data_IF_017309999542
#
_entry.id   IF_017309999542
#
_cell.length_a   1.000
_cell.length_b   1.000
_cell.length_c   1.000
_cell.angle_alpha   90.00
_cell.angle_beta   90.00
_cell.angle_gamma   90.00
#
_symmetry.space_group_name_H-M   'P 1'
#
loop_
_entity.id
_entity.type
_entity.pdbx_description
1 polymer ?
#
# COMPACT_ATOMS: atom_id res chain seq x y z
N UNK A 1 -23.89 0.79 -0.80
CA UNK A 1 -22.46 0.71 -0.88
C UNK A 1 -21.73 -0.34 -0.18
N UNK A 2 -21.27 -1.52 -1.02
CA UNK A 2 -20.04 -2.47 -0.18
C UNK A 2 -19.26 -2.20 -0.18
N UNK A 3 -18.25 -2.20 0.74
CA UNK A 3 -16.49 -1.64 0.56
C UNK A 3 -15.75 -3.17 0.97
N UNK A 4 -14.89 -3.28 -0.05
CA UNK A 4 -14.09 -4.52 0.08
C UNK A 4 -13.04 -4.35 0.79
N UNK A 5 -12.04 -5.26 1.29
CA UNK A 5 -11.06 -5.06 1.53
C UNK A 5 -10.14 -6.50 1.22
N UNK A 6 -9.78 -6.64 -0.43
CA UNK A 6 -8.93 -8.06 -0.08
C UNK A 6 -7.42 -7.80 0.50
N UNK A 7 -6.66 -8.71 0.41
CA UNK A 7 -5.84 -8.85 1.21
C UNK A 7 -4.82 -9.23 -0.06
N UNK A 8 -3.58 -8.43 0.31
CA UNK A 8 -2.98 -7.58 -0.49
C UNK A 8 -2.26 -9.28 -0.34
N UNK A 9 -1.77 -9.80 -2.39
CA UNK A 9 -0.76 -10.50 -2.77
C UNK A 9 0.81 -10.27 -3.07
N UNK A 10 1.03 -9.24 -3.24
CA UNK A 10 2.07 -8.54 -3.78
C UNK A 10 2.88 -8.91 -2.60
N UNK A 11 4.81 -9.53 -3.03
CA UNK A 11 5.72 -9.93 -2.53
C UNK A 11 6.22 -8.97 -1.83
N UNK A 12 6.26 -9.35 -0.46
CA UNK A 12 6.96 -7.79 0.13
C UNK A 12 6.09 -6.53 0.60
N UNK A 13 4.63 -6.54 0.50
CA UNK A 13 3.86 -6.06 1.07
C UNK A 13 2.57 -6.58 2.07
N UNK A 14 2.96 -6.43 3.42
CA UNK A 14 2.60 -6.56 4.65
C UNK A 14 1.37 -5.69 4.55
N UNK A 15 1.11 -4.36 4.38
CA UNK A 15 -0.15 -3.71 5.01
C UNK A 15 -1.76 -3.92 4.07
N UNK A 16 -2.65 -3.45 4.92
CA UNK A 16 -3.68 -3.67 4.62
C UNK A 16 -4.50 -1.83 4.64
N UNK A 17 -5.68 -1.62 3.33
CA UNK A 17 -6.08 -0.67 3.31
C UNK A 17 -6.77 -0.07 4.14
N UNK A 18 -7.43 -0.95 4.72
CA UNK A 18 -7.99 -0.06 6.16
C UNK A 18 -8.22 -0.68 7.26
N UNK A 19 -7.86 0.31 8.69
CA UNK A 19 -7.50 -0.77 9.88
C UNK A 19 -9.24 -1.09 10.73
N UNK A 20 -8.92 -1.84 11.36
CA UNK A 20 -10.19 -1.96 12.19
C UNK A 20 -10.42 -0.59 12.65
N UNK A 21 -9.93 0.18 13.12
CA UNK A 21 -10.39 1.54 13.83
C UNK A 21 -11.18 2.28 12.37
N UNK A 22 -10.45 1.93 11.35
CA UNK A 22 -11.24 2.39 10.27
C UNK A 22 -12.63 1.86 9.40
N UNK A 23 -12.44 0.62 9.62
CA UNK A 23 -13.60 -0.50 9.56
C UNK A 23 -14.85 -0.08 10.54
N UNK A 24 -14.77 0.88 11.58
CA UNK A 24 -15.40 0.86 12.73
C UNK A 24 -16.18 1.98 12.58
N UNK A 25 -16.02 2.82 11.23
CA UNK A 25 -16.35 4.15 10.82
C UNK A 25 -16.86 4.17 9.97
N UNK A 26 -17.07 3.17 9.13
CA UNK A 26 -17.81 2.82 7.73
C UNK A 26 -19.09 1.81 8.02
N UNK A 27 -19.97 1.39 6.83
CA UNK A 27 -20.84 0.35 7.15
C UNK A 27 -20.70 -0.20 6.14
N UNK A 28 -21.33 -1.38 5.82
CA UNK A 28 -21.19 -2.73 4.89
C UNK A 28 -19.81 -2.97 4.52
N UNK A 29 -18.76 -2.85 5.12
CA UNK A 29 -17.75 -3.68 5.18
C UNK A 29 -17.40 -4.88 4.89
N UNK A 30 -16.84 -5.60 3.49
CA UNK A 30 -16.48 -6.90 3.71
C UNK A 30 -14.83 -7.07 3.29
N UNK A 31 -13.95 -7.94 4.55
CA UNK A 31 -13.09 -8.17 4.07
C UNK A 31 -12.46 -9.52 4.01
N UNK A 32 -11.34 -9.54 3.19
CA UNK A 32 -10.95 -11.15 2.71
C UNK A 32 -10.60 -11.57 3.82
N UNK A 33 -10.47 -13.34 4.36
CA UNK A 33 -10.66 -13.54 5.53
C UNK A 33 -7.98 -13.24 5.62
N UNK A 34 -7.72 -12.83 6.34
CA UNK A 34 -6.29 -12.28 6.65
C UNK A 34 -5.97 -11.49 6.30
N UNK A 35 -6.81 -10.47 5.52
CA UNK A 35 -6.54 -9.60 4.88
C UNK A 35 -5.07 -8.58 5.84
N UNK A 36 -5.69 -8.47 6.73
CA UNK A 36 -4.57 -7.95 7.64
C UNK A 36 -3.52 -8.67 8.83
N UNK A 37 -3.32 -9.41 8.67
CA UNK A 37 -2.77 -10.40 9.16
C UNK A 37 -1.02 -9.49 9.11
N UNK A 38 -0.42 -9.52 8.41
CA UNK A 38 0.54 -9.08 7.54
C UNK A 38 0.94 -7.41 8.55
N UNK A 39 0.00 -6.94 9.15
CA UNK A 39 0.21 -5.66 10.17
C UNK A 39 -0.43 -5.98 11.76
N UNK A 40 -0.65 -7.23 11.64
CA UNK A 40 -1.02 -7.77 13.35
C UNK A 40 -2.62 -7.47 13.45
N UNK A 41 -3.53 -7.61 12.51
CA UNK A 41 -4.91 -6.99 12.72
C UNK A 41 -5.42 -8.68 12.32
N UNK A 42 -5.90 -9.35 13.39
CA UNK A 42 -6.82 -10.31 13.00
C UNK A 42 -8.08 -10.26 12.41
N UNK A 43 -8.48 -11.45 11.77
CA UNK A 43 -10.23 -11.39 11.21
C UNK A 43 -11.12 -10.99 12.66
N UNK A 44 -10.93 -11.63 14.08
CA UNK A 44 -11.39 -11.54 14.85
C UNK A 44 -11.94 -9.75 15.42
N UNK A 45 -10.77 -8.82 15.06
CA UNK A 45 -10.71 -7.72 15.22
C UNK A 45 -11.33 -6.95 14.04
N UNK A 46 -11.66 -7.25 12.79
CA UNK A 46 -12.22 -6.66 11.86
C UNK A 46 -13.78 -7.24 12.38
N UNK A 47 -14.39 -8.40 12.21
CA UNK A 47 -15.51 -8.70 12.81
C UNK A 47 -15.97 -7.60 13.97
N UNK A 48 -15.33 -7.91 15.03
CA UNK A 48 -15.50 -6.60 16.03
C UNK A 48 -15.89 -5.39 15.33
N UNK A 49 -15.09 -4.79 15.08
CA UNK A 49 -15.33 -3.65 14.21
C UNK A 49 -16.58 -3.41 12.94
N UNK A 50 -16.97 -4.44 13.13
CA UNK A 50 -18.66 -4.55 12.64
C UNK A 50 -18.22 -4.93 11.16
N UNK A 51 -16.96 -5.21 11.01
CA UNK A 51 -17.31 -5.91 9.32
C UNK A 51 -17.44 -7.48 8.85
N UNK A 52 -17.69 -7.75 7.82
CA UNK A 52 -18.05 -8.88 7.53
C UNK A 52 -16.84 -9.48 7.19
N UNK A 53 -16.55 -11.04 7.35
CA UNK A 53 -15.70 -12.12 6.47
C UNK A 53 -16.08 -12.58 4.75
N UNK A 54 -15.48 -12.26 3.63
CA UNK A 54 -15.80 -12.91 3.19
C UNK A 54 -15.34 -12.71 1.75
N UNK A 55 -16.07 -12.85 0.57
CA UNK A 55 -15.27 -12.16 -0.92
C UNK A 55 -15.23 -10.45 -0.89
N UNK A 56 -14.11 -10.24 -0.78
CA UNK A 56 -14.28 -8.12 -0.90
C UNK A 56 -14.39 -8.10 -2.35
N UNK A 57 -13.76 -9.20 -3.20
CA UNK A 57 -14.50 -8.56 -4.50
C UNK A 57 -15.71 -8.24 -5.07
N UNK A 58 -16.52 -8.88 -4.47
CA UNK A 58 -18.16 -9.25 -4.70
C UNK A 58 -18.84 -7.82 -4.39
N UNK A 59 -17.51 -6.50 -3.91
CA UNK A 59 -18.25 -5.86 -3.11
C UNK A 59 -18.33 -4.29 -4.65
N UNK A 60 -19.10 -3.29 -4.07
CA UNK A 60 -19.52 -1.72 -5.00
C UNK A 60 -17.93 -1.50 -5.25
N UNK A 61 -17.02 -1.06 -4.11
CA UNK A 61 -15.92 -0.38 -4.05
C UNK A 61 -15.25 -1.49 -3.15
N UNK A 62 -13.54 -1.42 -4.02
CA UNK A 62 -12.40 -2.23 -3.73
C UNK A 62 -11.71 -1.20 -3.22
N UNK A 63 -10.84 -1.64 -1.95
CA UNK A 63 -9.81 -0.63 -1.26
C UNK A 63 -8.72 -1.48 -1.18
N UNK A 64 -8.23 -1.18 -2.02
CA UNK A 64 -6.43 -1.54 -1.63
C UNK A 64 -5.42 -0.97 -1.20
N UNK A 65 -4.44 -1.46 -1.13
CA UNK A 65 -3.02 -0.36 -0.86
C UNK A 65 -2.33 -1.12 -2.67
N UNK A 66 -2.02 -1.80 -2.86
CA UNK A 66 -1.60 -2.08 -4.47
C UNK A 66 -2.16 -2.11 -5.34
N UNK A 67 -1.29 -1.99 -6.43
CA UNK A 67 -2.15 -2.36 -7.49
C UNK A 67 -2.69 -4.16 -7.97
N UNK A 68 -3.56 -4.09 -8.62
CA UNK A 68 -4.12 -5.41 -9.34
C UNK A 68 -3.03 -6.12 -9.97
N UNK A 69 -2.59 -7.22 -9.56
CA UNK A 69 -1.70 -8.31 -10.05
C UNK A 69 -2.87 -9.35 -11.28
N UNK A 70 -1.66 -10.03 -11.56
CA UNK A 70 -2.70 -11.14 -12.70
C UNK A 70 -3.38 -11.81 -12.28
N UNK A 71 -3.05 -12.31 -11.16
CA UNK A 71 -4.10 -13.32 -10.69
C UNK A 71 -5.39 -12.77 -10.16
N UNK A 72 -5.50 -10.98 -10.57
CA UNK A 72 -6.28 -10.89 -9.51
C UNK A 72 -7.69 -9.78 -11.03
N UNK A 73 -6.54 -9.75 -12.38
CA UNK A 73 -6.95 -9.64 -13.26
C UNK A 73 -8.49 -9.71 -13.73
N UNK A 74 -8.81 -10.94 -13.50
CA UNK A 74 -10.13 -11.22 -13.51
C UNK A 74 -11.27 -11.44 -12.73
N UNK A 75 -10.48 -10.57 -11.22
CA UNK A 75 -12.05 -10.70 -10.11
C UNK A 75 -12.77 -9.09 -10.16
N UNK A 76 -11.87 -7.95 -11.18
CA UNK A 76 -12.43 -6.49 -11.29
C UNK A 76 -13.38 -6.65 -12.49
N UNK A 77 -15.03 -6.03 -12.23
CA UNK A 77 -15.58 -6.49 -12.99
C UNK A 77 -16.63 -4.37 -12.95
N UNK A 78 -17.29 -4.61 -14.87
CA UNK A 78 -17.67 -3.69 -14.75
C UNK A 78 -19.03 -3.06 -13.73
N UNK A 79 -18.89 -1.70 -13.15
CA UNK A 79 -19.61 -1.09 -11.89
C UNK A 79 -18.56 -0.58 -11.10
N UNK A 80 -17.75 -1.49 -10.73
CA UNK A 80 -17.03 -1.45 -9.47
C UNK A 80 -16.39 0.05 -9.79
N UNK A 81 -15.97 0.31 -8.80
CA UNK A 81 -14.66 1.37 -7.93
C UNK A 81 -13.29 0.95 -7.59
N UNK A 82 -12.21 0.53 -7.94
CA UNK A 82 -11.43 0.14 -7.52
C UNK A 82 -10.18 1.25 -7.19
N UNK A 83 -9.65 1.38 -6.06
CA UNK A 83 -8.75 2.68 -5.35
C UNK A 83 -7.50 1.28 -4.68
N UNK A 84 -6.13 2.06 -5.54
CA UNK A 84 -4.89 1.40 -5.03
C UNK A 84 -3.50 2.89 -5.64
N UNK A 85 -2.60 2.09 -5.11
CA UNK A 85 -1.48 2.73 -5.94
C UNK A 85 -1.23 1.51 -7.25
N UNK A 86 -1.79 1.90 -8.00
CA UNK A 86 -1.90 1.16 -9.66
C UNK A 86 -0.85 2.14 -10.52
N UNK A 87 -0.45 1.32 -11.33
CA UNK A 87 0.63 1.88 -12.06
C UNK A 87 0.10 1.63 -13.67
N UNK A 88 -0.79 2.11 -13.89
CA UNK A 88 -1.35 2.24 -15.48
C UNK A 88 -0.32 2.73 -16.41
N UNK A 89 0.15 3.86 -16.56
CA UNK A 89 1.34 4.38 -17.07
C UNK A 89 2.35 3.76 -17.72
N UNK A 90 2.99 2.72 -16.63
CA UNK A 90 4.21 1.85 -16.24
C UNK A 90 4.17 0.99 -16.82
N UNK A 91 2.53 -0.20 -16.70
CA UNK A 91 2.71 -1.52 -16.96
C UNK A 91 1.27 -2.16 -18.03
N UNK A 92 1.26 -1.39 -19.24
CA UNK A 92 0.74 -1.86 -20.31
C UNK A 92 -0.53 -3.24 -19.79
N UNK A 93 0.13 -4.31 -19.41
CA UNK A 93 -0.82 -5.28 -19.32
C UNK A 93 -2.25 -4.95 -18.14
N UNK A 94 -1.10 -4.49 -17.20
CA UNK A 94 -1.91 -3.90 -16.02
C UNK A 94 -3.26 -2.85 -16.60
N UNK A 95 -3.06 -1.88 -17.79
CA UNK A 95 -3.71 -1.37 -18.10
C UNK A 95 -4.66 -2.16 -19.20
N UNK A 96 -4.48 -2.46 -19.82
CA UNK A 96 -5.22 -3.60 -20.97
C UNK A 96 -6.17 -4.34 -20.01
N UNK A 97 -5.65 -5.54 -18.81
CA UNK A 97 -6.71 -5.82 -17.84
C UNK A 97 -7.61 -4.80 -17.44
N UNK A 98 -7.66 -3.42 -17.14
CA UNK A 98 -8.37 -2.95 -16.47
C UNK A 98 -9.48 -2.08 -17.27
N UNK A 99 -8.84 -1.93 -18.81
CA UNK A 99 -9.92 -1.32 -19.47
C UNK A 99 -10.49 -2.56 -19.88
N UNK A 100 -10.21 -3.67 -20.06
CA UNK A 100 -10.97 -4.90 -19.92
C UNK A 100 -12.06 -4.82 -19.13
N UNK A 101 -11.95 -5.11 -18.04
CA UNK A 101 -12.55 -4.90 -16.32
C UNK A 101 -13.81 -4.16 -16.74
N UNK A 102 -13.62 -3.17 -17.42
CA UNK A 102 -14.67 -2.25 -17.16
C UNK A 102 -14.66 -1.66 -15.83
N UNK A 103 -14.02 -1.34 -14.94
CA UNK A 103 -14.51 -1.00 -13.55
C UNK A 103 -13.71 0.12 -13.57
N UNK A 104 -14.27 1.15 -12.80
CA UNK A 104 -13.43 2.45 -12.31
C UNK A 104 -12.37 2.53 -11.77
N UNK A 105 -11.33 2.96 -12.27
CA UNK A 105 -10.15 2.72 -11.42
C UNK A 105 -9.40 4.42 -10.64
N UNK A 106 -9.64 4.51 -9.04
CA UNK A 106 -9.02 5.64 -8.81
C UNK A 106 -8.06 5.59 -8.28
N UNK A 107 -7.08 5.85 -9.58
CA UNK A 107 -5.34 5.91 -8.43
C UNK A 107 -4.56 6.78 -7.26
N UNK A 108 -4.41 6.11 -5.85
CA UNK A 108 -4.08 7.17 -4.78
C UNK A 108 -2.71 8.04 -5.78
N UNK A 109 -2.04 7.73 -6.25
CA UNK A 109 -1.07 8.85 -6.70
C UNK A 109 -1.19 9.93 -7.87
N UNK A 110 -2.21 10.11 -8.15
CA UNK A 110 -2.48 10.91 -9.07
C UNK A 110 -3.79 11.74 -8.77
N UNK A 111 -4.31 11.50 -7.32
CA UNK A 111 -5.19 12.41 -6.63
C UNK A 111 -4.41 13.25 -5.96
N UNK A 112 -4.86 14.78 -6.56
CA UNK A 112 -4.29 16.15 -5.97
C UNK A 112 -5.07 17.08 -5.69
N UNK A 113 -4.83 18.02 -5.09
CA UNK A 113 -5.44 19.38 -4.78
C UNK A 113 -4.36 20.59 -5.48
N UNK A 114 -5.52 21.28 -5.58
CA UNK A 114 -5.41 22.69 -6.66
C UNK A 114 -4.03 23.22 -6.03
N UNK A 115 -3.49 23.04 -4.98
CA UNK A 115 -2.16 23.62 -4.53
C UNK A 115 -0.96 23.32 -5.09
N UNK A 116 -1.69 22.19 -5.95
CA UNK A 116 -0.15 20.75 -6.44
C UNK A 116 0.35 19.70 -5.28
N UNK A 117 -0.76 19.98 -4.40
CA UNK A 117 -0.43 18.92 -2.87
C UNK A 117 -1.04 17.05 -3.71
N UNK A 118 -0.18 16.23 -3.14
CA UNK A 118 -0.95 14.78 -3.55
C UNK A 118 -0.95 14.30 -2.09
N UNK A 119 -2.20 14.57 -1.39
CA UNK A 119 -2.73 14.10 0.44
C UNK A 119 -2.33 12.76 0.31
N UNK A 120 -2.83 11.88 -0.66
CA UNK A 120 -2.49 10.30 -0.01
C UNK A 120 -1.07 9.55 -0.30
N UNK A 121 -0.42 10.28 -1.18
CA UNK A 121 0.89 10.20 -1.35
C UNK A 121 1.86 10.57 -0.32
N UNK A 122 1.72 11.74 -0.10
CA UNK A 122 2.39 12.25 0.78
C UNK A 122 2.72 11.87 2.47
N UNK A 123 2.11 11.02 2.84
CA UNK A 123 2.13 10.13 4.31
C UNK A 123 3.51 8.87 3.62
N UNK A 124 3.26 8.14 2.47
CA UNK A 124 4.02 7.04 2.30
C UNK A 124 5.55 7.78 1.62
N UNK A 125 5.83 8.95 1.06
CA UNK A 125 6.66 10.21 0.70
C UNK A 125 7.36 10.46 1.73
N UNK A 126 6.40 10.60 3.14
CA UNK A 126 7.78 10.72 4.71
C UNK A 126 7.96 9.75 4.74
N UNK A 127 7.32 8.53 5.26
CA UNK A 127 7.76 7.02 5.66
C UNK A 127 9.18 6.63 4.49
N UNK A 128 9.12 6.81 3.40
CA UNK A 128 10.03 6.50 2.26
C UNK A 128 11.28 7.26 3.03
N UNK A 129 11.29 8.20 2.96
CA UNK A 129 12.13 9.24 3.31
C UNK A 129 12.80 9.17 4.52
N UNK A 130 12.63 8.33 5.87
CA UNK A 130 13.05 8.35 6.72
C UNK A 130 13.49 7.20 7.28
N UNK A 131 12.87 5.95 6.29
CA UNK A 131 13.30 4.70 6.01
C UNK A 131 14.57 5.07 5.25
N UNK A 132 14.81 5.39 4.16
CA UNK A 132 15.79 6.02 3.12
C UNK A 132 17.14 6.01 3.88
N UNK A 133 16.94 6.29 5.03
CA UNK A 133 18.44 7.20 5.95
C UNK A 133 18.64 5.65 7.11
N UNK A 134 17.47 5.15 6.88
CA UNK A 134 17.82 3.90 7.91
C UNK A 134 18.48 2.66 7.53
N UNK A 135 17.69 2.63 6.39
CA UNK A 135 18.32 1.38 5.78
C UNK A 135 19.95 1.60 4.97
N UNK A 136 19.86 2.92 4.39
CA UNK A 136 20.76 3.58 3.97
C UNK A 136 22.54 3.09 5.16
N UNK A 137 21.65 3.68 6.46
CA UNK A 137 22.70 3.21 7.49
C UNK A 137 23.20 1.54 7.99
N UNK A 138 21.76 0.90 7.14
CA UNK A 138 21.93 -0.57 7.64
C UNK A 138 22.56 -1.21 6.62
N UNK A 139 23.01 -1.15 5.13
CA UNK A 139 23.69 -1.12 3.66
C UNK A 139 25.15 -0.56 4.09
N UNK A 140 25.57 0.56 5.03
CA UNK A 140 27.03 0.72 5.40
C UNK A 140 27.60 -0.14 5.68
N UNK A 141 27.02 -0.90 6.63
CA UNK A 141 27.44 -2.01 7.62
C UNK A 141 28.57 -2.71 7.00
N UNK A 142 29.93 -3.03 7.23
CA UNK A 142 30.89 -4.04 6.50
C UNK A 142 30.21 -5.72 6.40
N UNK A 143 29.19 -5.94 7.33
CA UNK A 143 28.78 -6.99 7.28
C UNK A 143 27.61 -7.22 6.50
N UNK A 144 26.93 -6.11 5.61
CA UNK A 144 25.83 -6.39 4.40
C UNK A 144 26.63 -5.70 3.54
N UNK A 145 27.93 -6.10 3.41
CA UNK A 145 29.01 -5.75 2.22
C UNK A 145 29.30 -4.24 1.85
N UNK A 146 28.70 -3.06 2.88
CA UNK A 146 28.95 -2.03 2.68
C UNK A 146 30.73 -1.70 2.87
N UNK A 147 30.67 0.09 2.94
CA UNK A 147 32.02 0.23 3.22
C UNK A 147 32.74 0.40 5.00
N UNK A 148 31.83 0.20 5.48
CA UNK A 148 31.46 0.14 7.00
C UNK A 148 31.65 1.11 7.50
N UNK A 149 31.24 2.56 7.06
CA UNK A 149 31.50 3.95 7.66
C UNK A 149 30.06 3.64 8.49
N UNK A 150 30.41 4.29 9.69
CA UNK A 150 29.58 4.97 10.53
C UNK A 150 28.51 6.40 10.37
N UNK A 151 27.41 6.37 9.87
CA UNK A 151 26.96 7.85 9.69
C UNK A 151 27.00 9.07 10.36
N UNK A 152 26.86 8.77 11.78
CA UNK A 152 26.95 9.72 12.55
C UNK A 152 28.48 9.90 13.12
N UNK A 153 29.79 9.09 13.09
CA UNK A 153 30.97 9.61 13.38
C UNK A 153 30.79 9.02 14.95
N UNK A 154 32.14 9.60 15.08
CA UNK A 154 32.17 9.67 16.84
C UNK A 154 33.27 10.59 17.16
N UNK A 155 33.86 10.90 18.13
CA UNK A 155 34.92 11.40 18.95
C UNK A 155 36.49 11.53 18.44
N UNK A 156 37.16 12.54 17.44
CA UNK A 156 37.99 12.06 16.80
C UNK A 156 37.41 11.52 15.20
N UNK A 157 36.59 10.71 14.82
CA UNK A 157 36.56 10.15 13.55
C UNK A 157 35.27 10.69 12.75
N UNK A 158 35.66 10.94 11.75
CA UNK A 158 34.76 11.82 10.51
C UNK A 158 33.74 11.09 10.39
N UNK A 159 31.98 11.75 10.58
CA UNK A 159 31.01 11.21 9.87
C UNK A 159 31.26 10.58 8.48
N UNK A 160 29.66 10.08 7.94
CA UNK A 160 29.67 9.65 6.44
C UNK A 160 29.13 10.89 5.70
N UNK A 161 29.60 11.24 4.41
CA UNK A 161 28.75 12.11 3.68
C UNK A 161 27.27 11.68 3.34
N UNK A 162 26.16 12.56 3.34
CA UNK A 162 24.92 11.80 2.74
C UNK A 162 24.94 13.58 1.90
N UNK A 163 23.92 12.48 0.66
CA UNK A 163 23.69 13.43 -0.61
C UNK A 163 22.66 13.53 -0.75
N UNK A 164 21.21 14.00 -0.56
CA UNK A 164 19.80 13.88 -1.37
C UNK A 164 19.66 14.88 -2.21
N UNK A 165 19.26 14.16 -3.40
CA UNK A 165 19.22 14.41 -4.75
C UNK A 165 17.19 15.02 -4.79
#
# INVERSE_FOLDING_TARGET
>A
MRIGIPREIKDGEFRVALTPAAVAQLKDVVVEPGAGAGVGFSDAQYVKAGATLGDAWACDLIVKVKEVLPPEYGKARRGQIICGFHQLTADPEQLAAAVASGATYLVYHTVGESSGRYPILAPMSAIAGRLAVQVGAWCLQRQNGGSGVLLPGLDGVPPGGVVII
#
